data_IF_917224932127
#
_entry.id   IF_917224932127
#
_cell.length_a   1.000
_cell.length_b   1.000
_cell.length_c   1.000
_cell.angle_alpha   90.00
_cell.angle_beta   90.00
_cell.angle_gamma   90.00
#
_symmetry.space_group_name_H-M   'P 1'
#
loop_
_entity.id
_entity.type
_entity.pdbx_description
1 polymer ?
#
# COMPACT_ATOMS: atom_id res chain seq x y z
N UNK A 1 -5.17 -5.64 -13.17
CA UNK A 1 -4.72 -7.15 -13.23
C UNK A 1 -5.08 -7.72 -14.41
N UNK A 2 -4.18 -8.23 -15.15
CA UNK A 2 -4.33 -8.91 -16.73
C UNK A 2 -4.21 -10.19 -15.89
N UNK A 3 -4.80 -11.21 -16.56
CA UNK A 3 -4.59 -13.00 -16.62
C UNK A 3 -3.10 -13.49 -16.31
N UNK A 4 -2.53 -12.27 -17.29
CA UNK A 4 -1.25 -13.06 -18.11
C UNK A 4 -0.10 -13.03 -16.53
N UNK A 5 -0.98 -11.81 -14.89
CA UNK A 5 0.49 -11.59 -14.08
C UNK A 5 -0.57 -11.76 -13.37
N UNK A 6 -0.67 -13.00 -12.23
CA UNK A 6 -1.13 -13.20 -11.31
C UNK A 6 -1.05 -12.75 -9.82
N UNK A 7 -2.11 -12.79 -9.59
CA UNK A 7 -1.87 -11.76 -7.67
C UNK A 7 -0.90 -12.86 -6.78
N UNK A 8 -0.24 -11.77 -6.37
CA UNK A 8 0.43 -12.17 -5.05
C UNK A 8 -0.21 -13.87 -4.28
N UNK A 9 -1.55 -13.70 -4.06
CA UNK A 9 -2.20 -14.75 -3.66
C UNK A 9 -2.26 -16.06 -4.77
N UNK A 10 -2.21 -15.63 -5.92
CA UNK A 10 -2.59 -17.08 -6.67
C UNK A 10 -0.65 -17.65 -6.69
N UNK A 11 -0.19 -16.73 -7.26
CA UNK A 11 1.21 -17.33 -7.04
C UNK A 11 1.21 -18.53 -6.04
N UNK A 12 1.13 -18.00 -4.32
CA UNK A 12 0.92 -18.23 -3.37
C UNK A 12 0.66 -19.71 -2.97
N UNK A 13 -0.86 -19.62 -3.32
CA UNK A 13 -1.32 -20.80 -3.46
C UNK A 13 -1.20 -21.84 -4.21
N UNK A 14 -0.47 -21.19 -5.52
CA UNK A 14 0.38 -22.24 -6.38
C UNK A 14 1.29 -22.87 -5.72
N UNK A 15 2.22 -22.25 -5.48
CA UNK A 15 3.07 -22.93 -4.42
C UNK A 15 3.49 -23.96 -3.19
N UNK A 16 2.17 -23.44 -2.74
CA UNK A 16 1.84 -24.61 -1.39
C UNK A 16 1.01 -26.04 -2.12
N UNK A 17 0.09 -25.98 -3.29
CA UNK A 17 0.19 -27.02 -3.70
C UNK A 17 1.21 -27.79 -4.67
N UNK A 18 2.13 -27.36 -4.96
CA UNK A 18 3.60 -27.51 -5.78
C UNK A 18 4.09 -28.52 -4.77
N UNK A 19 4.13 -27.77 -3.77
CA UNK A 19 5.13 -28.48 -2.28
C UNK A 19 3.98 -29.81 -1.44
N UNK A 20 2.79 -29.46 -1.61
CA UNK A 20 1.59 -30.59 -1.70
C UNK A 20 1.31 -31.84 -2.58
N UNK A 21 1.77 -31.66 -3.56
CA UNK A 21 2.12 -32.81 -4.89
C UNK A 21 3.30 -33.35 -4.46
N UNK A 22 4.09 -32.43 -3.82
CA UNK A 22 5.84 -33.37 -3.38
C UNK A 22 5.82 -34.31 -1.84
N UNK A 23 4.29 -34.27 -1.50
CA UNK A 23 4.48 -34.96 -0.29
C UNK A 23 4.52 -34.07 0.73
N UNK A 24 4.91 -33.17 0.78
CA UNK A 24 4.80 -31.98 1.66
C UNK A 24 3.62 -31.56 3.15
N UNK A 25 3.57 -30.98 3.78
CA UNK A 25 2.20 -31.08 4.61
C UNK A 25 2.20 -29.85 4.09
N UNK A 26 0.37 -29.42 4.90
CA UNK A 26 0.17 -28.14 4.46
C UNK A 26 1.10 -27.30 5.38
N UNK A 27 1.02 -26.98 6.41
CA UNK A 27 1.34 -26.44 7.45
C UNK A 27 3.04 -25.75 7.17
N UNK A 28 3.91 -26.74 6.71
CA UNK A 28 4.82 -26.75 6.03
C UNK A 28 5.30 -26.40 4.83
N UNK A 29 3.98 -26.65 3.81
CA UNK A 29 4.33 -26.06 2.76
C UNK A 29 3.74 -24.49 2.66
N UNK A 30 2.80 -24.19 3.70
CA UNK A 30 2.80 -22.65 3.62
C UNK A 30 3.87 -21.93 4.12
N UNK A 31 4.56 -22.20 5.14
CA UNK A 31 5.76 -21.88 5.74
C UNK A 31 7.01 -21.39 4.40
N UNK A 32 7.13 -22.75 3.40
CA UNK A 32 7.99 -22.77 2.91
C UNK A 32 7.49 -22.00 1.65
N UNK A 33 6.16 -21.33 1.27
CA UNK A 33 5.94 -20.80 0.58
C UNK A 33 6.32 -19.28 0.98
N UNK A 34 5.60 -19.28 2.37
CA UNK A 34 6.12 -17.29 2.61
C UNK A 34 7.63 -16.79 2.86
N UNK A 35 8.37 -18.30 3.51
CA UNK A 35 9.54 -17.62 3.22
C UNK A 35 10.47 -17.55 1.98
N UNK A 36 9.92 -18.17 0.54
CA UNK A 36 10.58 -17.83 -0.22
C UNK A 36 9.94 -16.63 -0.86
N UNK A 37 8.50 -16.15 -0.92
CA UNK A 37 7.91 -14.87 -1.12
C UNK A 37 8.81 -13.96 -0.52
N UNK A 38 9.34 -13.82 0.75
CA UNK A 38 9.93 -12.82 1.65
C UNK A 38 11.35 -12.66 1.13
N UNK A 39 12.04 -13.94 1.07
CA UNK A 39 13.52 -13.68 -0.07
C UNK A 39 13.48 -13.16 -1.12
N UNK A 40 11.98 -13.39 -2.27
CA UNK A 40 12.07 -12.90 -3.62
C UNK A 40 12.35 -11.56 -3.43
N UNK A 41 11.19 -10.96 -2.51
CA UNK A 41 11.13 -9.62 -1.68
C UNK A 41 11.85 -8.99 -1.71
N UNK A 42 12.70 -9.62 -0.26
CA UNK A 42 14.03 -9.16 0.09
C UNK A 42 15.07 -8.69 -1.14
N UNK A 43 15.21 -10.00 -2.55
CA UNK A 43 16.00 -9.79 -3.38
C UNK A 43 15.50 -8.60 -4.25
N UNK A 44 14.67 -8.54 -5.04
CA UNK A 44 13.98 -7.01 -5.43
C UNK A 44 14.07 -5.72 -4.97
N UNK A 45 13.71 -5.86 -3.52
CA UNK A 45 14.48 -4.46 -2.87
C UNK A 45 15.35 -4.10 -2.92
N UNK A 46 16.72 -5.21 -2.96
CA UNK A 46 17.73 -5.05 -3.19
C UNK A 46 18.41 -4.51 -4.53
N UNK A 47 17.36 -5.07 -5.64
CA UNK A 47 18.25 -4.92 -6.87
C UNK A 47 17.19 -3.57 -7.55
N UNK A 48 15.93 -2.67 -6.51
CA UNK A 48 15.20 -1.96 -6.83
C UNK A 48 16.57 -0.53 -6.17
N UNK A 49 17.09 -1.04 -4.96
CA UNK A 49 18.06 -0.60 -4.40
C UNK A 49 19.36 0.07 -5.52
N UNK A 50 19.88 -0.82 -5.83
CA UNK A 50 20.86 -0.50 -6.85
C UNK A 50 20.56 0.05 -8.09
N UNK A 51 19.52 -0.28 -8.55
CA UNK A 51 19.13 0.55 -9.94
C UNK A 51 18.65 1.91 -9.64
N UNK A 52 18.09 2.18 -8.38
CA UNK A 52 17.69 3.71 -7.97
C UNK A 52 19.05 4.28 -7.69
N UNK A 53 20.09 3.76 -6.92
CA UNK A 53 21.63 4.01 -7.13
C UNK A 53 21.95 4.50 -8.81
N UNK A 54 22.15 3.68 -9.51
CA UNK A 54 22.50 4.16 -10.75
C UNK A 54 22.06 4.83 -11.83
N UNK A 55 20.83 4.86 -11.82
CA UNK A 55 19.60 6.04 -12.13
C UNK A 55 20.00 7.28 -12.09
N UNK A 56 20.28 7.63 -10.41
CA UNK A 56 20.99 9.26 -9.50
C UNK A 56 22.09 9.41 -10.22
N UNK A 57 22.98 8.57 -10.26
CA UNK A 57 24.18 8.80 -10.83
C UNK A 57 24.44 8.84 -12.13
N UNK A 58 23.75 8.65 -13.56
CA UNK A 58 23.23 8.74 -14.23
C UNK A 58 22.49 9.80 -14.69
N UNK A 59 21.83 10.68 -13.92
CA UNK A 59 20.86 11.83 -13.99
C UNK A 59 19.40 11.27 -14.30
N UNK A 60 19.27 9.82 -14.73
CA UNK A 60 18.54 9.38 -15.19
C UNK A 60 17.02 9.55 -14.25
N UNK A 61 15.79 9.44 -14.83
CA UNK A 61 14.39 9.37 -13.89
C UNK A 61 14.81 7.81 -13.42
N UNK A 62 13.94 7.37 -12.02
CA UNK A 62 14.36 6.54 -11.14
C UNK A 62 13.45 6.00 -11.35
N UNK A 63 13.64 4.22 -11.42
CA UNK A 63 13.08 3.30 -11.56
C UNK A 63 11.72 2.99 -11.16
N UNK A 64 10.43 2.49 -11.32
CA UNK A 64 9.14 2.30 -10.81
C UNK A 64 9.35 1.53 -9.35
N UNK A 65 8.87 1.35 -8.23
CA UNK A 65 9.01 0.82 -6.87
C UNK A 65 8.53 -0.44 -7.28
N UNK A 66 9.36 -1.82 -7.07
CA UNK A 66 8.46 -2.53 -7.42
C UNK A 66 7.72 -3.35 -6.34
N UNK A 67 7.63 -2.46 -5.34
CA UNK A 67 6.51 -3.12 -4.16
C UNK A 67 6.06 -1.65 -4.21
N UNK A 68 4.89 -0.82 -4.71
CA UNK A 68 4.16 0.19 -4.23
C UNK A 68 3.31 0.06 -2.90
N UNK A 69 3.74 1.10 -1.26
CA UNK A 69 2.71 0.82 -0.48
C UNK A 69 1.56 2.05 -1.42
N UNK A 70 0.19 0.76 -0.80
CA UNK A 70 -1.09 1.51 -0.96
C UNK A 70 -1.34 2.67 -0.13
N UNK A 71 -0.46 3.35 0.86
CA UNK A 71 -0.80 4.39 1.40
C UNK A 71 -0.09 5.36 0.51
N UNK A 72 0.97 5.05 0.16
CA UNK A 72 2.14 6.16 -0.62
C UNK A 72 1.25 6.92 -1.72
N UNK A 73 0.63 5.82 -2.84
CA UNK A 73 -0.32 5.41 -3.73
C UNK A 73 -1.35 6.66 -3.52
N UNK A 74 -2.17 6.24 -2.67
CA UNK A 74 -3.04 7.28 -2.05
C UNK A 74 -2.68 8.73 -1.34
N UNK A 75 -1.56 8.77 -1.05
CA UNK A 75 -0.67 10.18 -0.71
C UNK A 75 -0.71 10.88 -1.89
N UNK A 76 -0.16 10.18 -2.85
CA UNK A 76 0.72 10.83 -4.05
C UNK A 76 -1.01 11.42 -4.57
N UNK A 77 -1.87 10.53 -5.26
CA UNK A 77 -3.18 11.13 -5.39
C UNK A 77 -3.85 11.94 -4.66
N UNK A 78 -4.24 12.15 -3.54
CA UNK A 78 -4.59 12.91 -2.75
C UNK A 78 -3.43 14.30 -2.36
N UNK A 79 -1.90 14.53 -2.89
CA UNK A 79 -1.40 15.65 -2.69
C UNK A 79 -1.76 16.67 -3.32
N UNK A 80 -2.61 16.49 -4.97
CA UNK A 80 -3.26 17.79 -5.26
C UNK A 80 -4.11 18.74 -4.44
N UNK A 81 -5.19 18.31 -3.30
CA UNK A 81 -5.96 18.54 -2.69
C UNK A 81 -5.34 19.32 -1.51
N UNK A 82 -4.39 18.64 -1.26
CA UNK A 82 -3.53 18.91 0.18
C UNK A 82 -3.66 20.60 0.36
N UNK A 83 -3.50 21.06 -0.58
CA UNK A 83 -3.09 22.70 -0.78
C UNK A 83 -4.84 23.28 -0.44
N UNK A 84 -5.71 23.05 -1.24
CA UNK A 84 -6.89 23.63 -1.26
C UNK A 84 -7.89 23.21 0.47
N UNK A 85 -7.35 22.06 1.24
CA UNK A 85 -8.04 21.78 2.18
C UNK A 85 -7.74 22.64 3.24
N UNK A 86 -6.70 23.28 3.48
CA UNK A 86 -6.02 24.48 3.74
C UNK A 86 -6.40 25.74 3.33
N UNK A 87 -6.19 26.18 2.32
CA UNK A 87 -6.97 27.62 2.00
C UNK A 87 -8.17 27.75 1.15
N UNK A 88 -8.62 26.78 1.04
CA UNK A 88 -10.01 26.78 0.24
C UNK A 88 -10.87 27.95 1.25
N UNK A 89 -11.15 28.99 1.08
CA UNK A 89 -12.54 29.74 1.82
C UNK A 89 -13.36 28.40 2.39
N UNK A 90 -14.32 28.01 1.44
CA UNK A 90 -15.53 27.16 1.29
C UNK A 90 -15.37 25.90 1.90
N UNK A 91 -14.29 25.27 1.77
CA UNK A 91 -13.81 23.93 2.62
C UNK A 91 -13.12 24.20 4.22
N UNK A 92 -13.22 25.18 4.28
CA UNK A 92 -12.98 26.14 5.82
C UNK A 92 -14.07 26.53 6.60
N UNK A 93 -15.18 26.99 5.47
CA UNK A 93 -16.92 27.32 6.19
C UNK A 93 -17.14 25.98 6.48
N UNK A 94 -17.21 24.85 5.43
CA UNK A 94 -17.68 23.50 6.07
C UNK A 94 -16.69 23.15 7.26
N UNK A 95 -16.14 23.36 7.19
CA UNK A 95 -15.22 22.69 8.68
C UNK A 95 -15.53 23.42 9.74
N UNK A 96 -15.95 25.01 9.90
CA UNK A 96 -16.48 25.72 10.99
C UNK A 96 -17.71 25.48 11.55
N UNK A 97 -18.59 25.03 10.35
CA UNK A 97 -19.97 24.12 10.27
C UNK A 97 -20.37 23.14 11.04
N UNK A 98 -19.39 22.14 10.54
CA UNK A 98 -19.09 20.80 11.34
C UNK A 98 -18.43 21.12 13.01
N UNK A 99 -17.22 21.68 13.28
CA UNK A 99 -17.54 22.40 14.52
C UNK A 99 -18.14 22.58 15.30
N UNK A 100 -19.18 23.37 14.77
CA UNK A 100 -20.23 24.38 15.28
C UNK A 100 -21.35 23.04 15.55
N UNK A 101 -21.32 21.98 14.87
CA UNK A 101 -22.69 21.41 15.06
C UNK A 101 -21.93 20.20 15.84
N UNK A 102 -21.23 19.75 16.22
CA UNK A 102 -19.79 18.67 16.75
C UNK A 102 -20.16 19.07 18.39
N UNK A 103 -19.94 20.46 18.38
CA UNK A 103 -20.14 21.02 19.91
C UNK A 103 -21.41 20.90 20.23
N UNK A 104 -22.46 21.80 19.55
CA UNK A 104 -23.89 21.03 19.68
C UNK A 104 -24.07 19.77 20.05
N UNK A 105 -24.12 19.04 19.53
CA UNK A 105 -24.04 17.25 19.41
C UNK A 105 -23.53 17.15 20.92
N UNK A 106 -22.23 17.89 21.22
CA UNK A 106 -21.76 17.34 22.75
C UNK A 106 -22.87 18.01 23.45
N UNK A 107 -22.95 19.31 23.76
CA UNK A 107 -23.58 20.26 24.46
C UNK A 107 -25.24 19.95 24.86
N UNK A 108 -25.82 18.93 23.39
CA UNK A 108 -26.78 18.72 23.35
C UNK A 108 -27.27 17.06 23.76
N UNK A 109 -26.14 16.80 24.31
CA UNK A 109 -26.10 14.93 24.73
C UNK A 109 -26.80 14.93 26.64
N UNK A 110 -27.72 16.01 26.82
CA UNK A 110 -27.91 16.22 28.28
C UNK A 110 -29.32 16.21 28.57
N UNK A 111 -29.67 15.36 27.92
CA UNK A 111 -31.42 15.04 28.09
C UNK A 111 -31.52 13.78 28.06
N UNK A 112 -31.40 12.62 28.70
CA UNK A 112 -31.87 11.42 29.44
C UNK A 112 -31.45 10.56 30.09
#
# INVERSE_FOLDING_TARGET
>A
FSAIDPPPSRLFALKVLDLKEQGIGEEEAMDVADMEYLAEKKAKKKAYARLKQIARLQGKRLPPNPYPCPIKEIQAEERKYVRERFFDPKILEIVKQKKEESKQQRFGGGNW
#
